data_IF_092780564337
#
_entry.id   IF_092780564337
#
_cell.length_a   1.000
_cell.length_b   1.000
_cell.length_c   1.000
_cell.angle_alpha   90.00
_cell.angle_beta   90.00
_cell.angle_gamma   90.00
#
_symmetry.space_group_name_H-M   'P 1'
#
loop_
_entity.id
_entity.type
_entity.pdbx_description
1 polymer ?
#
# COMPACT_ATOMS: atom_id res chain seq x y z
N UNK A 1 -0.76 21.54 -12.28
CA UNK A 1 -0.34 20.90 -13.19
C UNK A 1 -1.50 19.57 -12.46
N UNK A 2 -2.08 19.09 -12.90
CA UNK A 2 -3.17 17.85 -12.61
C UNK A 2 -1.99 16.60 -12.70
N UNK A 3 -1.63 16.26 -11.16
CA UNK A 3 -1.21 14.45 -11.18
C UNK A 3 -1.18 13.10 -10.49
N UNK A 4 -2.46 13.50 -10.78
CA UNK A 4 -3.95 12.68 -10.47
C UNK A 4 -3.42 11.07 -11.29
N UNK A 5 -3.19 11.44 -12.13
CA UNK A 5 -2.93 10.36 -13.25
C UNK A 5 -1.50 10.13 -13.72
N UNK A 6 -0.39 10.91 -12.84
CA UNK A 6 0.99 10.50 -13.34
C UNK A 6 1.93 9.29 -12.65
N UNK A 7 2.12 8.49 -13.57
CA UNK A 7 3.12 6.99 -12.85
C UNK A 7 4.27 7.55 -11.64
N UNK A 8 3.96 7.19 -10.67
CA UNK A 8 4.78 7.29 -9.41
C UNK A 8 5.18 6.68 -8.67
N UNK A 9 6.25 6.19 -7.70
CA UNK A 9 6.56 5.54 -7.00
C UNK A 9 5.66 5.09 -6.05
N UNK A 10 4.79 4.05 -5.88
CA UNK A 10 3.91 3.95 -4.33
C UNK A 10 4.48 3.96 -2.98
N UNK A 11 6.05 3.79 -2.72
CA UNK A 11 6.67 3.21 -1.61
C UNK A 11 5.96 2.17 -0.79
N UNK A 12 5.66 2.26 0.24
CA UNK A 12 5.08 1.57 1.70
C UNK A 12 3.55 1.20 0.82
N UNK A 13 2.94 2.05 0.08
CA UNK A 13 1.41 1.98 -0.01
C UNK A 13 0.58 0.27 -0.55
N UNK A 14 1.54 -0.71 -1.29
CA UNK A 14 1.17 -1.63 -1.21
C UNK A 14 1.29 -2.24 -0.25
N UNK A 15 1.75 -2.54 1.26
CA UNK A 15 1.93 -3.10 2.01
C UNK A 15 0.45 -3.74 2.01
N UNK A 16 -0.49 -2.85 2.68
CA UNK A 16 -1.53 -3.24 3.67
C UNK A 16 -1.89 -4.68 2.21
N UNK A 17 -1.83 -4.96 1.09
CA UNK A 17 -2.48 -5.83 0.16
C UNK A 17 -1.35 -7.05 -0.27
N UNK A 18 0.17 -6.57 0.85
CA UNK A 18 0.69 -7.77 0.55
C UNK A 18 0.25 -8.86 1.87
N UNK A 19 0.00 -7.96 2.88
CA UNK A 19 -0.27 -8.69 3.73
C UNK A 19 -1.86 -9.30 3.52
N UNK A 20 -2.71 -8.49 3.40
CA UNK A 20 -3.85 -9.07 2.98
C UNK A 20 -4.37 -10.42 2.54
N UNK A 21 -2.92 -10.54 1.52
CA UNK A 21 -3.16 -11.36 0.47
C UNK A 21 -2.82 -12.83 1.75
N UNK A 22 -1.58 -12.48 2.43
CA UNK A 22 -0.80 -13.84 3.31
C UNK A 22 -2.23 -13.55 4.43
N UNK A 23 -3.01 -12.88 4.82
CA UNK A 23 -4.23 -12.90 5.54
C UNK A 23 -5.33 -13.73 4.78
N UNK A 24 -5.29 -13.87 3.38
CA UNK A 24 -6.81 -14.64 2.61
C UNK A 24 -5.90 -16.26 2.65
N UNK A 25 -5.00 -16.48 2.05
CA UNK A 25 -4.58 -18.05 2.05
C UNK A 25 -4.41 -18.68 3.56
N UNK A 26 -4.13 -17.80 4.81
CA UNK A 26 -4.48 -18.44 5.87
C UNK A 26 -2.62 -18.64 6.34
N UNK A 27 -1.74 -17.85 5.73
CA UNK A 27 0.34 -17.92 6.11
C UNK A 27 -0.22 -17.53 7.00
N UNK A 28 -0.62 -16.30 7.59
CA UNK A 28 -0.39 -15.33 8.92
C UNK A 28 -1.42 -14.82 9.19
N UNK A 29 -2.14 -14.11 10.61
CA UNK A 29 -2.88 -13.50 11.00
C UNK A 29 -2.23 -12.26 11.66
N UNK A 30 -3.05 -11.29 11.91
CA UNK A 30 -2.50 -10.08 12.74
C UNK A 30 -1.50 -10.27 13.86
N UNK A 31 -1.97 -11.67 14.92
CA UNK A 31 -1.37 -11.49 15.73
C UNK A 31 -0.17 -12.62 15.42
N UNK A 32 0.34 -12.81 14.28
CA UNK A 32 1.44 -13.75 13.60
C UNK A 32 2.25 -12.67 14.17
N UNK A 33 3.56 -13.85 15.29
CA UNK A 33 5.04 -13.40 15.28
C UNK A 33 5.35 -13.34 13.82
N UNK A 34 6.22 -12.11 13.70
CA UNK A 34 7.57 -12.46 12.56
C UNK A 34 8.73 -11.96 12.60
N UNK A 35 9.78 -12.01 11.78
CA UNK A 35 11.24 -11.62 12.35
C UNK A 35 11.35 -10.58 11.28
N UNK A 36 11.43 -9.21 12.32
CA UNK A 36 12.19 -7.80 11.41
C UNK A 36 13.38 -7.93 11.99
N UNK A 37 14.62 -9.15 11.34
CA UNK A 37 16.00 -8.80 10.94
C UNK A 37 16.39 -8.89 9.81
N UNK A 38 17.76 -8.01 9.51
CA UNK A 38 18.56 -8.67 8.40
C UNK A 38 18.39 -10.08 7.28
N UNK A 39 17.96 -9.92 6.15
CA UNK A 39 17.53 -10.61 5.66
C UNK A 39 17.79 -11.06 3.72
N UNK A 40 18.11 -12.15 3.19
CA UNK A 40 18.76 -11.72 1.93
C UNK A 40 17.99 -13.05 0.62
N UNK A 41 17.79 -12.83 -0.14
CA UNK A 41 16.89 -12.87 -1.27
C UNK A 41 17.78 -12.62 -2.24
N UNK A 42 18.68 -13.60 -2.54
CA UNK A 42 19.66 -13.84 -3.41
C UNK A 42 20.68 -12.61 -3.32
N UNK A 43 20.69 -11.70 -4.86
CA UNK A 43 21.32 -10.44 -4.54
C UNK A 43 20.43 -9.38 -3.85
N UNK A 44 19.40 -9.80 -3.21
CA UNK A 44 18.19 -8.40 -2.96
C UNK A 44 18.22 -8.47 -1.53
N UNK A 45 18.69 -7.09 -0.50
CA UNK A 45 18.33 -7.56 0.95
C UNK A 45 17.92 -6.37 1.34
N UNK A 46 16.91 -6.26 1.78
CA UNK A 46 15.83 -5.56 1.95
C UNK A 46 16.67 -4.49 3.46
N UNK A 47 15.79 -3.62 3.51
CA UNK A 47 16.19 -2.74 5.23
C UNK A 47 15.22 -1.85 5.74
N UNK A 48 14.99 -1.34 6.58
CA UNK A 48 13.47 -0.77 7.44
C UNK A 48 14.60 0.87 7.33
N UNK A 49 13.21 1.62 6.91
CA UNK A 49 13.65 3.43 6.01
C UNK A 49 14.99 3.78 7.06
N UNK A 50 14.55 3.65 8.54
CA UNK A 50 15.19 3.86 9.11
C UNK A 50 16.90 3.14 9.31
N UNK A 51 17.29 2.23 8.93
CA UNK A 51 18.10 1.43 9.14
C UNK A 51 18.41 0.39 10.75
N UNK A 52 17.02 0.15 11.17
CA UNK A 52 17.22 -0.25 12.73
C UNK A 52 16.06 -1.57 12.13
N UNK A 53 16.08 -2.83 13.15
CA UNK A 53 15.26 -4.13 13.38
C UNK A 53 14.59 -4.06 14.52
N UNK A 54 13.58 -4.31 14.80
CA UNK A 54 12.59 -4.24 15.79
C UNK A 54 12.79 -5.77 16.50
N UNK A 55 13.33 -6.54 15.71
CA UNK A 55 13.65 -8.17 16.19
C UNK A 55 12.05 -8.83 16.03
N UNK A 56 11.38 -9.68 16.46
CA UNK A 56 10.20 -10.07 16.66
C UNK A 56 8.65 -9.33 17.16
N UNK A 57 8.24 -9.40 15.99
CA UNK A 57 7.15 -8.61 15.85
C UNK A 57 6.09 -9.05 15.53
N UNK A 58 4.55 -8.40 15.62
CA UNK A 58 3.13 -9.15 15.28
C UNK A 58 3.17 -8.58 14.25
N UNK A 59 2.34 -9.40 12.95
CA UNK A 59 2.03 -8.77 11.90
C UNK A 59 1.40 -7.27 11.73
N UNK A 60 0.19 -7.25 12.79
CA UNK A 60 -0.18 -5.90 12.98
C UNK A 60 0.72 -4.74 13.42
N UNK A 61 1.73 -4.76 14.36
CA UNK A 61 2.76 -3.94 14.39
C UNK A 61 3.51 -3.58 13.54
N UNK A 62 4.04 -5.11 12.48
CA UNK A 62 4.67 -4.44 11.30
C UNK A 62 4.40 -3.71 9.82
N UNK A 63 2.82 -3.70 10.27
CA UNK A 63 2.10 -2.83 9.27
C UNK A 63 2.02 -1.51 9.35
N UNK A 64 1.67 -1.23 10.82
CA UNK A 64 1.37 0.19 10.98
C UNK A 64 2.77 1.01 11.81
N UNK A 65 4.26 0.37 11.49
CA UNK A 65 5.13 0.52 11.56
C UNK A 65 5.65 0.73 10.29
N UNK A 66 5.32 0.20 9.07
CA UNK A 66 5.42 -0.01 7.83
C UNK A 66 6.73 -0.60 7.99
N UNK A 67 7.42 -1.81 8.74
CA UNK A 67 8.41 -2.21 8.40
C UNK A 67 8.68 -3.00 7.13
N UNK A 68 10.25 -2.81 6.37
CA UNK A 68 10.33 -3.21 5.03
C UNK A 68 10.88 -4.82 4.61
N UNK A 69 11.25 -5.24 5.96
CA UNK A 69 11.56 -6.72 6.09
C UNK A 69 10.26 -7.55 6.39
N UNK A 70 9.51 -7.71 7.00
CA UNK A 70 8.37 -8.25 7.07
C UNK A 70 7.54 -7.94 6.02
N UNK A 71 7.28 -7.10 5.07
CA UNK A 71 6.59 -7.02 4.52
C UNK A 71 7.07 -7.67 2.92
N UNK A 72 8.60 -7.82 3.14
CA UNK A 72 9.44 -8.51 1.57
C UNK A 72 8.96 -10.01 2.11
N UNK A 73 9.02 -10.68 3.05
CA UNK A 73 9.61 -11.74 3.48
C UNK A 73 7.93 -12.35 3.08
N UNK A 74 6.94 -11.63 3.55
CA UNK A 74 5.63 -11.81 3.12
C UNK A 74 5.13 -12.19 1.88
N UNK A 75 5.75 -11.26 1.14
CA UNK A 75 5.90 -10.47 -0.45
C UNK A 75 5.64 -11.74 -1.11
N UNK A 76 7.62 -12.55 -0.93
CA UNK A 76 8.01 -13.82 -1.25
C UNK A 76 7.28 -14.89 -1.03
N UNK A 77 6.56 -14.93 0.15
CA UNK A 77 5.72 -16.25 0.59
C UNK A 77 4.46 -16.34 -0.68
N UNK A 78 4.10 -14.89 -0.98
CA UNK A 78 2.61 -14.92 -1.05
C UNK A 78 2.73 -14.92 -2.68
N UNK A 79 4.28 -14.63 -3.62
CA UNK A 79 4.79 -14.53 -4.86
C UNK A 79 4.47 -13.42 -5.36
N UNK A 80 5.34 -12.28 -5.69
CA UNK A 80 5.09 -11.03 -6.12
C UNK A 80 4.02 -10.58 -7.58
N UNK A 81 4.56 -12.12 -8.65
CA UNK A 81 3.30 -12.16 -9.57
C UNK A 81 2.06 -12.42 -9.40
N UNK A 82 1.43 -13.21 -8.21
CA UNK A 82 0.20 -13.29 -7.42
C UNK A 82 0.00 -11.80 -7.03
N UNK A 83 0.50 -11.34 -6.37
CA UNK A 83 0.03 -9.60 -5.92
C UNK A 83 -0.24 -8.67 -6.94
N UNK A 84 0.63 -8.90 -8.22
CA UNK A 84 0.60 -8.08 -9.13
C UNK A 84 -0.71 -8.68 -9.88
N UNK A 85 -1.03 -9.70 -9.93
CA UNK A 85 -2.27 -10.36 -10.83
C UNK A 85 -3.55 -10.18 -10.54
N UNK A 86 -3.64 -9.96 -8.60
CA UNK A 86 -4.98 -9.47 -7.89
C UNK A 86 -4.85 -7.68 -8.23
N UNK A 87 -3.92 -6.99 -7.76
CA UNK A 87 -3.76 -5.91 -7.98
C UNK A 87 -4.85 -5.39 -9.24
N UNK A 88 -4.18 -5.77 -10.33
CA UNK A 88 -4.16 -5.36 -12.26
C UNK A 88 -5.65 -6.06 -11.96
N UNK A 89 -6.67 -6.79 -11.63
CA UNK A 89 -7.79 -7.66 -11.64
C UNK A 89 -8.70 -6.54 -11.02
N UNK A 90 -7.86 -5.80 -9.76
CA UNK A 90 -8.82 -5.29 -8.94
C UNK A 90 -9.13 -3.69 -9.74
N UNK A 91 -8.29 -3.39 -10.88
CA UNK A 91 -7.83 -2.09 -11.71
C UNK A 91 -7.07 -1.46 -11.22
N UNK A 92 -6.03 -2.08 -10.52
CA UNK A 92 -4.69 -0.80 -9.91
C UNK A 92 -3.12 -1.52 -11.46
N UNK A 93 -4.22 -0.15 -12.20
CA UNK A 93 -2.42 -0.45 -13.18
C UNK A 93 -1.23 -0.10 -12.87
N UNK A 94 -0.43 -1.54 -12.69
CA UNK A 94 0.86 -1.21 -12.20
C UNK A 94 2.00 -1.36 -13.31
N UNK A 95 2.59 0.02 -13.43
CA UNK A 95 3.75 0.58 -14.32
C UNK A 95 5.11 -0.29 -14.05
N UNK A 96 5.75 -1.53 -14.68
CA UNK A 96 6.95 -2.21 -14.01
C UNK A 96 7.97 -1.20 -15.19
N UNK A 97 9.52 -1.48 -14.69
CA UNK A 97 10.28 -1.26 -15.43
C UNK A 97 10.56 -1.87 -16.63
N UNK A 98 10.55 -0.72 -17.90
CA UNK A 98 10.88 -1.92 -19.10
C UNK A 98 11.64 -3.21 -19.38
N UNK A 99 11.48 -4.28 -19.18
CA UNK A 99 12.08 -5.25 -19.57
C UNK A 99 12.13 -6.32 -18.05
N UNK A 100 11.15 -5.69 -16.99
CA UNK A 100 11.54 -6.38 -15.94
C UNK A 100 10.71 -7.18 -15.43
N UNK A 101 9.94 -7.77 -14.58
CA UNK A 101 8.92 -9.27 -13.99
C UNK A 101 9.08 -8.51 -12.80
N UNK A 102 7.80 -8.64 -12.31
CA UNK A 102 7.10 -8.55 -10.86
C UNK A 102 8.54 -8.81 -9.77
N UNK A 103 9.03 -8.55 -9.49
CA UNK A 103 10.48 -8.75 -8.21
C UNK A 103 9.47 -8.29 -6.48
N UNK A 104 10.43 -8.74 -5.81
CA UNK A 104 10.03 -8.11 -4.10
C UNK A 104 10.56 -7.15 -4.00
N UNK A 105 11.10 -6.27 -5.07
CA UNK A 105 11.43 -4.65 -4.56
C UNK A 105 9.89 -4.12 -4.42
N UNK A 106 9.13 -4.77 -5.41
CA UNK A 106 7.33 -4.00 -5.65
C UNK A 106 6.75 -3.30 -4.52
N UNK A 107 6.99 -4.61 -3.68
CA UNK A 107 6.86 -4.28 -1.77
C UNK A 107 7.12 -3.10 -1.33
N UNK A 108 8.24 -2.56 -1.64
CA UNK A 108 8.71 -1.10 -1.30
C UNK A 108 8.83 0.25 -2.59
N UNK A 109 7.91 0.00 -3.51
CA UNK A 109 7.85 1.00 -4.51
C UNK A 109 8.73 0.44 -5.56
N UNK A 110 8.78 -0.61 -6.02
CA UNK A 110 9.96 -1.06 -7.42
C UNK A 110 8.97 -1.01 -8.30
N UNK A 111 7.49 -0.14 -8.19
CA UNK A 111 6.66 -0.24 -9.43
C UNK A 111 6.16 1.24 -9.40
N UNK A 112 5.12 1.38 -10.43
CA UNK A 112 4.67 2.87 -10.41
C UNK A 112 3.08 2.85 -11.07
N UNK A 113 2.84 3.21 -10.00
CA UNK A 113 0.91 3.39 -9.70
C UNK A 113 0.22 5.10 -9.52
N UNK A 114 -0.85 5.64 -9.89
CA UNK A 114 -0.71 6.38 -10.31
C UNK A 114 -1.65 6.62 -9.01
N UNK A 115 -1.94 8.30 -8.61
CA UNK A 115 -2.91 8.67 -7.46
C UNK A 115 -4.42 8.06 -7.48
N UNK A 116 -4.83 7.87 -8.64
CA UNK A 116 -5.93 8.03 -9.09
C UNK A 116 -6.70 6.29 -8.58
N UNK A 117 -5.87 5.16 -9.56
CA UNK A 117 -6.22 3.83 -9.39
C UNK A 117 -5.69 3.74 -8.04
N UNK A 118 -4.80 4.21 -7.39
CA UNK A 118 -3.84 3.46 -5.96
C UNK A 118 -5.71 3.63 -4.98
N UNK A 119 -5.77 5.11 -5.17
CA UNK A 119 -6.92 5.67 -4.06
C UNK A 119 -8.43 4.99 -4.54
N UNK A 120 -8.30 4.32 -5.65
CA UNK A 120 -9.67 3.24 -6.54
C UNK A 120 -9.62 2.02 -5.44
N UNK A 121 -8.39 1.53 -5.18
CA UNK A 121 -7.95 0.16 -4.34
C UNK A 121 -8.54 0.17 -3.40
N UNK A 122 -8.08 1.55 -3.01
CA UNK A 122 -8.26 1.70 -0.84
C UNK A 122 -9.54 2.03 -0.78
N UNK A 123 -10.67 2.63 -1.88
CA UNK A 123 -12.01 2.23 -1.60
C UNK A 123 -12.48 1.07 -1.87
N UNK A 124 -11.62 0.17 -2.46
CA UNK A 124 -11.85 -1.42 -2.71
C UNK A 124 -12.08 -2.14 -1.37
N UNK A 125 -10.53 -1.48 -0.70
CA UNK A 125 -10.68 -2.04 1.18
C UNK A 125 -11.56 -2.08 1.60
N UNK A 126 -11.52 -0.27 1.75
CA UNK A 126 -12.91 0.32 2.62
C UNK A 126 -14.27 -0.39 2.49
N UNK A 127 -14.51 -1.24 0.93
CA UNK A 127 -16.02 -1.65 0.64
C UNK A 127 -15.80 -3.03 0.87
N UNK A 128 -14.65 -3.70 1.94
CA UNK A 128 -14.44 -5.06 2.19
C UNK A 128 -14.46 -5.91 1.65
N UNK A 129 -13.38 -5.37 0.56
CA UNK A 129 -12.58 -5.57 -0.25
C UNK A 129 -12.69 -6.35 -1.73
N UNK A 130 -13.72 -5.09 -1.90
CA UNK A 130 -14.05 -5.48 -3.45
C UNK A 130 -14.29 -3.70 -4.59
N UNK A 131 -13.33 -4.01 -5.65
CA UNK A 131 -13.52 -2.31 -5.98
C UNK A 131 -14.56 -2.28 -7.03
N UNK A 132 -14.86 -0.98 -7.17
CA UNK A 132 -16.37 -0.74 -8.32
C UNK A 132 -15.40 0.46 -9.41
N UNK A 133 -16.23 0.08 -10.17
CA UNK A 133 -15.78 0.79 -11.48
C UNK A 133 -15.95 2.50 -10.95
N UNK A 134 -14.85 3.63 -11.08
CA UNK A 134 -15.02 4.71 -10.88
C UNK A 134 -16.34 5.60 -12.08
N UNK A 135 -16.94 6.43 -11.43
CA UNK A 135 -17.88 7.52 -11.66
C UNK A 135 -17.16 9.00 -11.37
N UNK A 136 -16.97 9.69 -12.61
CA UNK A 136 -16.37 10.72 -12.37
C UNK A 136 -17.49 12.15 -12.46
N UNK A 137 -18.65 11.70 -13.28
CA UNK A 137 -19.38 12.82 -12.82
C UNK A 137 -20.93 12.45 -12.31
N UNK A 138 -21.54 13.06 -11.74
CA UNK A 138 -22.85 12.67 -10.93
C UNK A 138 -24.14 12.04 -12.22
N UNK A 139 -24.27 12.49 -13.20
CA UNK A 139 -25.01 12.01 -14.12
C UNK A 139 -24.64 10.83 -15.54
N UNK A 140 -23.21 10.56 -14.88
CA UNK A 140 -22.86 9.42 -15.80
C UNK A 140 -23.44 7.97 -15.75
N UNK A 141 -24.02 7.66 -16.36
CA UNK A 141 -24.39 5.61 -15.93
C UNK A 141 -24.05 5.24 -15.18
N UNK A 142 -24.50 4.49 -13.87
CA UNK A 142 -24.06 3.32 -12.86
C UNK A 142 -23.57 2.56 -14.35
N UNK A 143 -22.03 2.29 -13.82
CA UNK A 143 -21.51 1.16 -14.70
C UNK A 143 -22.29 -0.25 -14.27
N UNK A 144 -22.90 -0.85 -14.87
CA UNK A 144 -23.43 -2.54 -14.37
C UNK A 144 -22.25 -3.45 -14.54
N UNK A 145 -20.85 -3.38 -14.19
CA UNK A 145 -19.30 -3.90 -14.03
C UNK A 145 -19.92 -4.60 -12.94
N UNK A 146 -19.81 -5.34 -13.26
CA UNK A 146 -19.56 -6.55 -11.60
C UNK A 146 -18.30 -6.19 -10.82
N UNK A 147 -18.60 -5.84 -9.41
CA UNK A 147 -17.18 -5.65 -8.38
C UNK A 147 -16.46 -6.27 -8.86
N UNK A 148 -14.77 -6.32 -8.47
CA UNK A 148 -14.05 -6.57 -8.71
C UNK A 148 -13.25 -7.32 -7.06
N UNK A 149 -13.19 -8.22 -7.02
CA UNK A 149 -12.05 -8.72 -6.06
C UNK A 149 -11.00 -8.11 -5.88
N UNK A 150 -10.71 -7.70 -4.76
CA UNK A 150 -9.27 -6.94 -4.49
C UNK A 150 -8.54 -7.69 -3.27
N UNK A 151 -9.29 -8.05 -1.94
CA UNK A 151 -9.18 -8.92 -1.12
C UNK A 151 -10.33 -9.77 -0.64
N UNK A 152 -10.27 -11.16 0.23
CA UNK A 152 -11.48 -11.48 0.79
C UNK A 152 -12.27 -10.61 1.93
N UNK A 153 -13.42 -10.33 2.12
CA UNK A 153 -14.06 -9.75 3.40
C UNK A 153 -13.34 -9.40 4.78
N UNK A 154 -12.84 -11.17 4.92
CA UNK A 154 -12.12 -11.34 5.97
C UNK A 154 -10.94 -10.43 6.29
N UNK A 155 -9.48 -10.60 5.14
CA UNK A 155 -8.83 -10.56 5.32
C UNK A 155 -8.68 -8.96 4.72
N UNK A 156 -9.72 -8.23 3.96
CA UNK A 156 -10.22 -6.29 4.21
C UNK A 156 -10.45 -5.89 5.51
N UNK A 157 -10.75 -6.88 6.10
CA UNK A 157 -11.19 -6.28 7.69
C UNK A 157 -9.77 -6.26 8.53
N UNK A 158 -9.26 -7.61 8.71
CA UNK A 158 -8.18 -7.19 9.06
C UNK A 158 -7.11 -6.12 8.83
N UNK A 159 -7.02 -6.26 7.37
CA UNK A 159 -6.39 -5.08 7.09
C UNK A 159 -6.76 -3.70 7.65
N UNK A 160 -8.26 -3.58 7.38
CA UNK A 160 -8.51 -2.20 7.83
C UNK A 160 -8.47 -2.06 9.12
N UNK A 161 -8.49 -2.89 10.16
CA UNK A 161 -8.51 -3.15 11.79
C UNK A 161 -7.12 -2.63 11.88
N UNK A 162 -6.11 -2.88 11.65
CA UNK A 162 -4.34 -2.75 11.63
C UNK A 162 -4.42 -1.40 11.54
N UNK A 163 -4.71 -0.80 9.74
CA UNK A 163 -4.53 0.44 9.49
C UNK A 163 -5.38 1.58 10.51
N UNK A 164 -6.68 1.26 11.13
CA UNK A 164 -7.23 2.00 12.12
C UNK A 164 -6.01 2.36 13.21
N UNK A 165 -5.57 1.63 13.50
CA UNK A 165 -4.56 1.63 14.05
C UNK A 165 -3.52 2.04 14.79
N UNK A 166 -3.00 2.36 13.12
CA UNK A 166 -1.68 3.35 13.21
C UNK A 166 -1.76 4.51 13.74
N UNK A 167 -0.50 4.96 14.27
CA UNK A 167 -0.34 6.15 14.83
C UNK A 167 -0.46 7.38 14.48
N UNK A 168 -1.66 8.21 14.79
CA UNK A 168 -1.79 9.25 13.87
C UNK A 168 -0.93 10.10 13.77
N UNK A 169 -0.82 10.59 12.79
CA UNK A 169 0.19 12.25 12.41
C UNK A 169 -0.09 12.82 13.43
N UNK A 170 1.37 14.14 14.27
CA UNK A 170 1.32 14.89 14.75
C UNK A 170 0.18 15.80 14.92
N UNK A 171 -0.38 16.32 16.05
CA UNK A 171 -1.79 17.19 15.99
C UNK A 171 -2.67 16.37 14.87
N UNK A 172 -3.30 15.46 15.11
CA UNK A 172 -4.21 14.55 14.71
C UNK A 172 -4.67 13.94 15.43
N UNK A 173 -6.31 13.32 15.61
CA UNK A 173 -6.44 13.01 15.87
C UNK A 173 -6.73 11.46 16.04
N UNK A 174 -6.43 10.37 16.59
CA UNK A 174 -6.05 8.60 16.01
C UNK A 174 -7.63 8.36 16.07
N UNK A 175 -7.68 7.36 15.62
CA UNK A 175 -8.69 5.90 15.82
C UNK A 175 -9.77 5.95 15.26
N UNK A 176 -10.24 7.32 13.95
CA UNK A 176 -10.94 7.65 12.81
C UNK A 176 -11.23 6.79 11.26
N UNK A 177 -9.65 7.01 11.05
CA UNK A 177 -9.64 6.96 9.98
C UNK A 177 -8.26 5.69 9.74
N UNK A 178 -8.48 4.94 8.85
CA UNK A 178 -7.27 3.97 8.04
C UNK A 178 -6.84 4.59 7.21
N UNK A 179 -5.59 4.29 7.19
CA UNK A 179 -4.56 4.76 6.35
C UNK A 179 -3.30 4.70 6.30
N UNK A 180 -2.31 4.44 5.28
CA UNK A 180 -1.05 4.20 4.74
C UNK A 180 -0.05 5.32 4.84
N UNK A 181 0.91 5.15 4.86
CA UNK A 181 1.84 6.61 4.09
C UNK A 181 3.05 5.42 3.54
N UNK A 182 3.11 6.21 2.37
CA UNK A 182 4.39 5.95 1.56
C UNK A 182 5.42 6.93 1.25
N UNK A 183 6.75 6.53 1.12
CA UNK A 183 7.18 7.12 1.12
C UNK A 183 8.89 6.52 -0.27
N UNK A 184 8.94 7.38 -1.49
CA UNK A 184 9.88 6.48 -2.59
C UNK A 184 11.03 6.45 -2.56
N UNK A 185 11.57 5.77 -2.91
CA UNK A 185 13.37 6.08 -2.26
C UNK A 185 13.92 6.92 -3.06
N UNK A 186 14.95 8.03 -2.46
CA UNK A 186 15.25 9.22 -2.72
C UNK A 186 14.67 10.21 -2.44
N UNK A 187 13.18 10.00 -1.70
CA UNK A 187 12.41 11.47 -1.30
C UNK A 187 12.19 12.37 -2.48
N UNK A 188 11.32 11.28 -3.41
CA UNK A 188 10.34 12.08 -4.31
C UNK A 188 9.08 11.94 -4.47
N UNK A 189 8.60 11.09 -4.03
CA UNK A 189 7.19 11.02 -3.59
C UNK A 189 6.66 10.50 -2.29
N UNK A 190 5.67 11.30 -1.60
CA UNK A 190 4.75 11.14 -0.33
C UNK A 190 3.78 10.95 -0.74
N UNK A 191 3.38 9.90 -0.09
CA UNK A 191 1.81 9.45 -0.04
C UNK A 191 1.18 9.16 1.29
N UNK A 192 0.23 9.42 1.29
CA UNK A 192 -1.02 9.05 2.66
C UNK A 192 -2.15 8.67 1.58
N UNK A 193 -2.50 7.61 1.86
CA UNK A 193 -4.22 7.12 1.42
C UNK A 193 -5.08 6.61 2.66
N UNK A 194 -5.89 6.57 2.96
CA UNK A 194 -7.02 6.54 3.74
C UNK A 194 -8.41 6.60 3.28
N UNK A 195 -8.84 5.94 4.54
CA UNK A 195 -10.71 5.71 4.53
C UNK A 195 -11.60 5.73 5.75
N UNK A 196 -12.74 6.25 5.73
CA UNK A 196 -13.70 5.63 6.66
C UNK A 196 -14.57 5.28 6.27
N UNK A 197 -15.58 5.25 6.92
CA UNK A 197 -16.81 4.15 6.10
C UNK A 197 -18.04 5.54 5.64
N UNK A 198 -17.11 6.34 5.28
CA UNK A 198 -17.95 7.63 4.15
C UNK A 198 -17.03 7.53 2.93
N UNK A 199 -15.49 8.12 3.11
CA UNK A 199 -14.54 8.73 2.24
C UNK A 199 -13.72 7.96 2.32
N UNK A 200 -12.76 7.64 0.92
CA UNK A 200 -11.46 7.42 0.68
C UNK A 200 -10.39 8.96 0.02
N UNK A 201 -9.36 8.95 0.71
CA UNK A 201 -8.85 10.30 0.48
C UNK A 201 -7.70 9.66 -0.07
N UNK A 202 -6.78 10.08 -1.48
CA UNK A 202 -5.33 10.03 -1.41
C UNK A 202 -5.19 11.40 -1.39
N UNK A 203 -3.44 11.24 -0.71
CA UNK A 203 -2.61 12.80 -1.26
C UNK A 203 -1.27 12.06 -1.62
N UNK A 204 -1.05 12.90 -2.66
CA UNK A 204 0.40 12.74 -2.99
C UNK A 204 1.37 14.02 -3.17
N UNK A 205 2.44 14.28 -2.53
CA UNK A 205 2.72 15.22 -2.43
C UNK A 205 4.56 14.54 -2.99
N UNK A 206 4.90 15.93 -3.67
CA UNK A 206 6.59 15.86 -4.18
C UNK A 206 6.34 16.67 -5.34
N UNK A 207 7.51 17.29 -6.65
CA UNK A 207 7.56 17.52 -7.75
C UNK A 207 7.01 16.71 -8.86
N UNK A 208 6.68 17.49 -9.98
CA UNK A 208 6.36 16.54 -11.10
C UNK A 208 7.31 16.75 -11.80
N UNK A 209 8.16 17.22 -11.77
CA UNK A 209 9.57 16.80 -12.55
C UNK A 209 10.52 15.53 -11.89
N UNK A 210 10.05 15.02 -10.69
CA UNK A 210 10.48 13.82 -10.04
C UNK A 210 11.63 14.07 -9.40
N UNK A 211 12.21 15.36 -9.50
CA UNK A 211 13.63 15.50 -8.84
C UNK A 211 13.14 15.40 -6.52
N UNK A 212 13.95 14.76 -6.15
CA UNK A 212 14.43 14.69 -4.95
C UNK A 212 13.57 15.65 -3.87
N UNK A 213 13.21 16.10 -2.58
CA UNK A 213 13.06 16.60 -2.23
C UNK A 213 13.94 16.29 -0.76
N UNK A 214 14.86 16.59 -0.24
CA UNK A 214 15.39 16.31 1.08
C UNK A 214 14.60 16.06 2.52
N UNK A 215 14.33 14.91 2.98
CA UNK A 215 13.34 15.06 3.90
C UNK A 215 11.74 14.89 4.04
N UNK A 216 11.22 14.57 2.70
CA UNK A 216 9.97 14.49 2.51
C UNK A 216 9.50 13.21 2.52
N UNK A 217 8.52 12.83 3.76
CA UNK A 217 8.37 11.69 4.14
C UNK A 217 7.12 11.83 3.60
N UNK A 218 5.96 10.63 4.02
CA UNK A 218 4.51 10.37 3.18
C UNK A 218 4.08 10.66 4.81
N UNK A 219 4.54 10.49 5.83
CA UNK A 219 3.91 11.12 7.28
C UNK A 219 3.83 12.44 7.95
N UNK A 220 4.55 12.81 7.23
CA UNK A 220 4.86 14.78 7.44
C UNK A 220 4.48 15.44 6.31
N UNK A 221 4.27 15.22 5.62
CA UNK A 221 3.80 15.86 3.90
C UNK A 221 2.65 15.57 3.62
N UNK A 222 2.41 14.46 3.78
CA UNK A 222 1.04 13.79 3.10
C UNK A 222 0.06 13.28 3.75
N UNK A 223 0.33 12.97 5.39
CA UNK A 223 -0.62 12.56 6.28
C UNK A 223 -1.43 13.81 6.68
#
# INVERSE_FOLDING_TARGET
VDMSLAVRSPGSTLKPFIYGLGFEDGLIHPETMIEDRPVRFGSYAPENFDLSFQGTVTVRRALQMSLNVPAVVTLEAIRASRLTARLSDAGLKLALPKGEVPGLAMGLGGVGVTLLDLTAVYAGLARGGNTVALIERRDDAMSNAAPRRLLDPVAAWYVGNILLGTPPPENAAGGRIAYKTGTSYGYRDAWSVGFDGKRTIGVWVGRPDGAPIPGLIGRGAAA
#
